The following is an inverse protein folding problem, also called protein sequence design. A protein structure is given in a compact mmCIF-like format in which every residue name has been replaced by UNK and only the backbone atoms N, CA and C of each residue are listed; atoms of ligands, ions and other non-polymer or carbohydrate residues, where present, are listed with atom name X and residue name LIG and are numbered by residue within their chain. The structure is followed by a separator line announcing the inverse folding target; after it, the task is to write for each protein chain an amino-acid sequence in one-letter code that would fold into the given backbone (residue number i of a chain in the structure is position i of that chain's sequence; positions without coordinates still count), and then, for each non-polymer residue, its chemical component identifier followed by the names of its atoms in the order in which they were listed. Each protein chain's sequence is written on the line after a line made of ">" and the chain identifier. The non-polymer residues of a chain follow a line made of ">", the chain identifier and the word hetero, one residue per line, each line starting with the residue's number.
data_IF_630004135735
#
_entry.id   IF_630004135735
#
_cell.length_a   1.000
_cell.length_b   1.000
_cell.length_c   1.000
_cell.angle_alpha   90.00
_cell.angle_beta   90.00
_cell.angle_gamma   90.00
#
_symmetry.space_group_name_H-M   'P 1'
#
loop_
_entity.id
_entity.type
_entity.pdbx_description
1 polymer ?
#
# COMPACT_ATOMS: atom_id res chain seq x y z
N UNK A 1 14.56 -7.02 25.00
CA UNK A 1 14.16 -8.07 24.03
C UNK A 1 12.85 -7.70 23.96
N UNK A 2 11.81 -8.35 22.81
CA UNK A 2 10.30 -7.78 22.89
C UNK A 2 9.46 -8.68 23.95
N UNK A 3 8.92 -8.23 25.03
CA UNK A 3 8.03 -8.95 25.30
C UNK A 3 6.89 -9.89 24.96
N UNK A 4 6.27 -8.71 23.77
CA UNK A 4 5.20 -9.98 23.20
C UNK A 4 5.55 -10.48 21.49
N UNK A 5 4.81 -11.14 21.48
CA UNK A 5 4.66 -12.02 19.84
C UNK A 5 4.55 -11.01 18.73
N UNK A 6 5.56 -10.54 17.59
CA UNK A 6 4.94 -9.81 16.55
C UNK A 6 3.53 -10.65 15.76
N UNK A 7 2.80 -9.76 15.49
CA UNK A 7 1.45 -10.50 14.74
C UNK A 7 1.97 -10.56 13.29
N UNK A 8 2.61 -10.11 13.08
CA UNK A 8 2.40 -9.76 11.48
C UNK A 8 3.83 -11.35 10.59
N UNK A 9 4.16 -12.25 11.92
CA UNK A 9 4.49 -13.54 12.09
C UNK A 9 3.56 -14.10 11.63
N UNK A 10 3.80 -14.88 10.56
CA UNK A 10 2.95 -16.47 10.23
C UNK A 10 2.03 -17.22 11.62
N UNK A 11 2.96 -17.78 12.59
CA UNK A 11 2.65 -17.80 13.74
C UNK A 11 2.34 -17.01 14.54
N UNK A 12 1.94 -15.66 15.51
CA UNK A 12 1.36 -14.64 15.49
C UNK A 12 0.73 -14.42 15.86
N UNK A 13 0.19 -14.69 14.31
CA UNK A 13 -1.21 -13.95 13.73
C UNK A 13 -2.22 -15.47 14.12
N UNK A 14 -1.61 -16.07 13.38
CA UNK A 14 -2.41 -17.55 13.38
C UNK A 14 -2.63 -17.80 15.41
N UNK A 15 -1.48 -17.43 16.06
CA UNK A 15 -1.90 -17.14 17.72
C UNK A 15 -3.38 -16.40 18.32
N UNK A 16 -3.43 -15.62 17.67
CA UNK A 16 -4.31 -14.20 17.54
C UNK A 16 -5.50 -14.63 16.86
N UNK A 17 -5.25 -15.11 16.21
CA UNK A 17 -6.86 -15.30 15.22
C UNK A 17 -7.41 -16.42 14.49
N UNK A 18 -6.29 -17.57 14.59
CA UNK A 18 -6.44 -18.57 14.27
C UNK A 18 -6.76 -20.10 15.07
N UNK A 19 -6.62 -19.59 16.48
CA UNK A 19 -7.10 -20.72 17.22
C UNK A 19 -8.11 -20.92 18.32
N UNK A 20 -9.15 -21.86 18.06
CA UNK A 20 -10.36 -22.41 18.70
C UNK A 20 -10.70 -21.89 19.69
N UNK A 21 -9.78 -22.12 20.84
CA UNK A 21 -9.63 -21.89 21.77
C UNK A 21 -9.76 -20.29 22.62
N UNK A 22 -9.41 -19.39 21.25
CA UNK A 22 -9.19 -18.00 21.91
C UNK A 22 -10.24 -17.81 20.17
N UNK A 23 -11.18 -18.07 19.97
CA UNK A 23 -12.16 -17.57 18.81
C UNK A 23 -12.76 -16.32 19.45
N UNK A 24 -12.73 -15.94 20.67
CA UNK A 24 -13.22 -14.64 20.97
C UNK A 24 -12.77 -13.62 20.64
N UNK A 25 -11.38 -13.81 20.19
CA UNK A 25 -10.69 -12.45 19.80
C UNK A 25 -11.13 -12.31 18.49
N UNK A 26 -11.13 -13.02 17.53
CA UNK A 26 -11.56 -13.07 16.01
C UNK A 26 -12.94 -12.21 16.14
N UNK A 27 -13.78 -13.39 16.79
CA UNK A 27 -15.22 -12.07 16.86
C UNK A 27 -15.39 -11.20 17.47
N UNK A 28 -14.33 -10.75 18.21
CA UNK A 28 -14.43 -9.52 18.69
C UNK A 28 -13.59 -8.39 17.51
N UNK A 29 -12.86 -8.62 16.65
CA UNK A 29 -12.27 -8.19 15.70
C UNK A 29 -13.08 -7.80 14.82
N UNK A 30 -14.01 -8.35 14.39
CA UNK A 30 -14.83 -8.75 13.38
C UNK A 30 -16.05 -7.82 14.13
N UNK A 31 -16.39 -8.10 14.63
CA UNK A 31 -17.66 -7.13 15.49
C UNK A 31 -17.58 -5.74 15.22
N UNK A 32 -15.96 -5.43 15.57
CA UNK A 32 -15.08 -4.12 15.96
C UNK A 32 -15.35 -3.70 14.24
N UNK A 33 -13.99 -4.68 13.73
CA UNK A 33 -14.73 -3.86 12.01
C UNK A 33 -15.83 -4.11 11.15
N UNK A 34 -16.75 -4.50 11.64
CA UNK A 34 -18.10 -4.53 11.09
C UNK A 34 -18.83 -4.29 11.59
N UNK A 35 -19.08 -2.98 12.62
CA UNK A 35 -19.51 -2.38 13.51
C UNK A 35 -20.95 -1.49 12.57
N UNK A 36 -22.39 -1.58 12.99
CA UNK A 36 -23.80 -0.89 12.39
C UNK A 36 -23.73 -2.11 11.33
N UNK A 37 -23.25 -3.09 10.99
CA UNK A 37 -23.45 -3.75 9.65
C UNK A 37 -24.26 -4.96 10.61
N UNK A 38 -23.57 -5.75 11.31
CA UNK A 38 -23.91 -7.21 11.69
C UNK A 38 -23.22 -7.69 13.29
N UNK A 39 -23.71 -8.62 13.87
CA UNK A 39 -23.16 -8.86 15.48
C UNK A 39 -22.83 -10.11 15.13
N UNK A 40 -21.77 -11.03 15.29
CA UNK A 40 -21.38 -12.14 15.34
C UNK A 40 -21.12 -12.76 16.56
N UNK A 41 -22.31 -13.78 16.70
CA UNK A 41 -22.02 -14.32 18.17
C UNK A 41 -21.33 -15.17 17.91
N UNK A 42 -20.92 -16.42 17.27
CA UNK A 42 -20.31 -17.57 17.24
C UNK A 42 -19.26 -17.36 16.04
N UNK A 43 -18.08 -18.72 15.53
CA UNK A 43 -17.44 -18.70 14.35
C UNK A 43 -16.72 -20.29 14.99
N UNK A 44 -17.32 -20.89 13.46
CA UNK A 44 -16.81 -22.24 13.24
C UNK A 44 -15.35 -21.92 12.45
N UNK A 45 -14.06 -22.63 12.95
CA UNK A 45 -13.28 -22.41 12.13
C UNK A 45 -13.29 -23.90 11.08
N UNK A 46 -12.88 -24.18 9.71
CA UNK A 46 -13.06 -24.06 8.13
C UNK A 46 -11.49 -25.30 8.51
N UNK A 47 -11.54 -25.96 7.28
CA UNK A 47 -10.79 -26.45 6.75
C UNK A 47 -10.18 -25.04 5.78
N UNK A 48 -8.68 -24.99 6.01
CA UNK A 48 -7.77 -24.03 5.73
C UNK A 48 -7.15 -24.04 3.92
N UNK A 49 -7.17 -25.66 4.20
CA UNK A 49 -6.36 -26.54 2.80
C UNK A 49 -7.62 -26.58 2.15
N UNK A 50 -7.78 -25.91 0.77
CA UNK A 50 -8.88 -26.24 -0.10
C UNK A 50 -8.12 -26.87 -1.27
N UNK A 51 -8.20 -28.38 -0.98
CA UNK A 51 -7.71 -29.43 -2.11
C UNK A 51 -8.36 -28.89 -3.45
N UNK A 52 -7.46 -29.11 -4.68
CA UNK A 52 -8.35 -28.88 -5.77
C UNK A 52 -9.17 -30.18 -6.04
N UNK A 53 -10.71 -29.48 -6.58
CA UNK A 53 -11.20 -31.00 -6.72
C UNK A 53 -10.73 -32.08 -8.67
N UNK A 54 -9.74 -31.03 -9.30
CA UNK A 54 -9.38 -32.19 -9.77
C UNK A 54 -7.90 -32.03 -9.86
N UNK A 55 -7.19 -33.16 -10.53
CA UNK A 55 -5.57 -33.69 -10.44
C UNK A 55 -5.10 -32.11 -11.82
N UNK A 56 -4.29 -31.60 -11.12
CA UNK A 56 -3.74 -30.46 -11.69
C UNK A 56 -4.36 -29.43 -11.46
N UNK A 57 -5.44 -29.17 -10.67
CA UNK A 57 -5.53 -27.34 -10.18
C UNK A 57 -5.28 -27.46 -9.29
N UNK A 58 -5.29 -25.80 -8.94
CA UNK A 58 -4.25 -25.07 -7.80
C UNK A 58 -5.34 -24.97 -6.93
N UNK A 59 -4.87 -25.94 -5.57
CA UNK A 59 -5.00 -25.63 -4.27
C UNK A 59 -4.96 -23.98 -3.58
N UNK A 60 -5.83 -23.64 -2.50
CA UNK A 60 -6.11 -22.21 -1.93
C UNK A 60 -5.68 -22.92 -0.51
N UNK A 61 -4.86 -22.43 0.13
CA UNK A 61 -4.41 -22.27 1.58
C UNK A 61 -4.76 -20.55 1.84
N UNK A 62 -6.00 -21.07 3.02
CA UNK A 62 -5.71 -19.65 3.83
C UNK A 62 -5.14 -19.92 5.48
N UNK A 63 -4.94 -18.29 5.71
CA UNK A 63 -4.80 -18.17 6.95
C UNK A 63 -5.63 -18.50 8.02
N UNK A 64 -6.47 -18.19 7.64
CA UNK A 64 -7.78 -18.27 8.72
C UNK A 64 -8.95 -18.79 7.64
N UNK A 65 -9.93 -19.23 7.91
CA UNK A 65 -11.19 -19.75 7.39
C UNK A 65 -12.22 -20.18 8.63
N UNK A 66 -13.16 -19.43 8.70
CA UNK A 66 -14.09 -19.72 9.41
C UNK A 66 -16.12 -19.10 8.83
N UNK A 67 -16.85 -19.82 9.88
CA UNK A 67 -18.29 -19.23 9.18
C UNK A 67 -18.80 -18.77 10.37
N UNK A 68 -19.50 -17.74 10.43
CA UNK A 68 -20.57 -17.64 11.68
C UNK A 68 -21.46 -18.02 11.87
N UNK A 69 -22.66 -18.38 12.69
CA UNK A 69 -23.74 -18.71 13.14
C UNK A 69 -24.68 -18.56 11.68
N UNK A 70 -24.63 -17.76 11.07
CA UNK A 70 -25.21 -17.21 10.02
C UNK A 70 -25.34 -18.26 8.68
N UNK A 71 -23.83 -19.22 8.63
CA UNK A 71 -23.24 -19.64 7.36
C UNK A 71 -22.79 -18.70 6.81
N UNK A 72 -22.91 -17.10 7.13
CA UNK A 72 -21.40 -16.40 6.48
C UNK A 72 -20.04 -17.00 6.62
N UNK A 73 -18.95 -16.55 5.61
CA UNK A 73 -17.25 -16.97 5.42
C UNK A 73 -16.48 -15.87 5.70
N UNK A 74 -15.39 -16.05 6.31
CA UNK A 74 -14.50 -14.79 6.71
C UNK A 74 -13.28 -15.47 6.25
N UNK A 75 -12.68 -14.77 5.06
CA UNK A 75 -11.33 -15.69 5.26
C UNK A 75 -10.21 -13.85 5.79
N UNK A 76 -9.12 -14.51 6.21
CA UNK A 76 -8.74 -13.37 7.18
C UNK A 76 -7.12 -13.58 6.63
N UNK A 77 -6.49 -12.85 6.18
CA UNK A 77 -5.19 -13.01 5.81
C UNK A 77 -4.34 -11.87 5.94
N UNK A 78 -2.74 -12.72 6.25
CA UNK A 78 -1.86 -11.65 6.45
C UNK A 78 -0.80 -11.59 5.31
N UNK A 79 -0.58 -10.28 4.97
CA UNK A 79 0.16 -9.90 3.69
C UNK A 79 1.62 -9.56 3.95
N UNK A 80 2.49 -9.73 4.00
CA UNK A 80 3.56 -8.66 4.18
C UNK A 80 4.77 -7.74 3.49
N UNK A 81 4.01 -8.74 2.34
CA UNK A 81 4.89 -8.26 0.82
C UNK A 81 3.68 -7.74 -0.10
N UNK A 82 3.89 -6.80 -0.80
CA UNK A 82 2.93 -6.79 -2.45
C UNK A 82 3.53 -8.05 -3.37
N UNK A 83 2.98 -8.48 -4.16
CA UNK A 83 3.15 -9.55 -4.79
C UNK A 83 2.19 -9.25 -6.28
N UNK A 84 3.03 -9.07 -7.18
CA UNK A 84 2.31 -9.17 -8.44
C UNK A 84 1.34 -9.33 -9.19
N UNK A 85 0.59 -10.25 -8.51
CA UNK A 85 -1.13 -10.70 -8.82
C UNK A 85 -1.73 -10.89 -7.59
N UNK A 86 -1.33 -9.64 -6.59
CA UNK A 86 -2.32 -9.96 -5.42
C UNK A 86 -3.57 -9.43 -5.13
N UNK A 87 -4.22 -8.55 -6.23
CA UNK A 87 -5.72 -8.55 -6.13
C UNK A 87 -6.30 -9.82 -7.23
N UNK A 88 -5.76 -10.56 -7.89
CA UNK A 88 -6.21 -11.64 -8.95
C UNK A 88 -6.25 -12.80 -7.74
N UNK A 89 -4.93 -12.99 -6.87
CA UNK A 89 -4.80 -14.01 -5.82
C UNK A 89 -6.26 -13.67 -4.81
N UNK A 90 -6.18 -12.59 -4.58
CA UNK A 90 -7.51 -12.30 -3.49
C UNK A 90 -8.76 -12.41 -4.00
N UNK A 91 -8.84 -12.17 -5.58
CA UNK A 91 -10.14 -12.66 -5.83
C UNK A 91 -10.45 -14.24 -6.34
N UNK A 92 -9.12 -14.66 -7.16
CA UNK A 92 -9.46 -16.20 -6.45
C UNK A 92 -9.52 -16.53 -5.95
N UNK A 93 -9.41 -16.40 -4.42
CA UNK A 93 -9.59 -16.77 -2.97
C UNK A 93 -10.79 -16.86 -2.70
N UNK A 94 -11.79 -15.58 -2.68
CA UNK A 94 -12.78 -15.43 -2.54
C UNK A 94 -13.84 -16.21 -3.26
N UNK A 95 -13.48 -15.87 -4.57
CA UNK A 95 -14.14 -17.01 -5.83
C UNK A 95 -13.89 -18.57 -5.39
N UNK A 96 -13.12 -18.92 -5.24
CA UNK A 96 -13.22 -20.72 -4.56
C UNK A 96 -14.14 -20.76 -3.55
N UNK A 97 -14.41 -19.99 -2.35
CA UNK A 97 -15.45 -19.73 -1.14
C UNK A 97 -16.72 -19.61 -1.70
N UNK A 98 -16.54 -19.05 -2.70
CA UNK A 98 -18.07 -18.57 -3.53
C UNK A 98 -18.31 -20.02 -4.12
N UNK A 99 -17.53 -20.77 -4.72
CA UNK A 99 -17.72 -21.79 -5.70
C UNK A 99 -18.20 -23.03 -5.10
N UNK A 100 -16.89 -23.35 -3.67
CA UNK A 100 -17.70 -24.11 -3.03
C UNK A 100 -18.86 -24.34 -1.95
N UNK A 101 -20.01 -23.56 -2.28
CA UNK A 101 -21.00 -23.31 -1.43
C UNK A 101 -21.95 -24.03 -2.77
N UNK A 102 -21.89 -24.42 -3.48
CA UNK A 102 -22.43 -24.87 -4.91
C UNK A 102 -22.40 -26.85 -4.26
N UNK A 103 -24.00 -26.59 -4.27
CA UNK A 103 -24.64 -28.02 -3.97
C UNK A 103 -24.68 -29.17 -5.15
N UNK A 104 -24.81 -30.06 -5.02
CA UNK A 104 -25.51 -30.90 -6.20
C UNK A 104 -26.94 -30.99 -6.27
N UNK A 105 -27.80 -31.22 -7.28
CA UNK A 105 -28.97 -31.74 -6.93
C UNK A 105 -29.69 -30.53 -7.86
N UNK A 106 -30.88 -30.73 -8.40
CA UNK A 106 -32.03 -29.77 -8.63
C UNK A 106 -32.87 -28.65 -7.57
N UNK A 107 -32.19 -29.32 -6.39
CA UNK A 107 -33.24 -28.38 -5.41
C UNK A 107 -32.71 -27.08 -4.82
N UNK A 108 -31.47 -27.43 -5.37
CA UNK A 108 -30.44 -25.97 -4.82
C UNK A 108 -30.75 -24.72 -5.55
N UNK A 109 -30.69 -23.57 -5.06
CA UNK A 109 -31.32 -22.65 -5.63
C UNK A 109 -30.45 -21.27 -5.54
N UNK A 110 -29.57 -21.64 -5.14
CA UNK A 110 -28.17 -20.52 -5.62
C UNK A 110 -28.26 -19.50 -3.98
N UNK A 111 -28.70 -20.41 -3.18
CA UNK A 111 -28.64 -19.36 -1.86
C UNK A 111 -27.49 -19.40 -1.22
N UNK A 112 -26.61 -18.34 -2.02
CA UNK A 112 -25.19 -18.26 -1.44
C UNK A 112 -25.29 -17.37 -0.09
N UNK A 113 -24.25 -18.00 0.53
CA UNK A 113 -23.87 -16.93 1.90
C UNK A 113 -22.72 -16.13 1.39
N UNK A 114 -22.66 -14.78 2.18
CA UNK A 114 -21.48 -14.03 1.42
C UNK A 114 -20.28 -14.32 2.37
N UNK A 115 -18.96 -13.87 1.25
CA UNK A 115 -17.60 -14.10 1.56
C UNK A 115 -17.28 -12.66 1.80
N UNK A 116 -16.41 -12.87 3.52
CA UNK A 116 -15.65 -11.44 3.51
C UNK A 116 -14.39 -12.04 3.29
N UNK A 117 -13.59 -11.25 2.12
CA UNK A 117 -12.04 -11.45 2.61
C UNK A 117 -11.61 -10.27 2.97
N UNK A 118 -10.79 -10.62 4.10
CA UNK A 118 -10.62 -9.43 5.04
C UNK A 118 -8.63 -9.79 5.04
N UNK A 119 -7.98 -8.46 4.46
CA UNK A 119 -6.80 -8.53 4.37
C UNK A 119 -5.82 -7.43 4.81
N UNK A 120 -4.91 -7.99 5.59
CA UNK A 120 -3.93 -7.18 6.34
C UNK A 120 -2.70 -7.03 5.93
N UNK A 121 -2.62 -5.78 5.41
CA UNK A 121 -1.29 -5.70 4.22
C UNK A 121 -0.01 -4.24 4.93
N UNK A 122 0.96 -4.96 5.13
CA UNK A 122 2.32 -4.30 5.48
C UNK A 122 2.82 -3.56 4.36
N UNK A 123 2.08 -3.13 3.10
CA UNK A 123 2.58 -2.56 1.99
C UNK A 123 1.34 -1.61 2.15
N UNK A 124 1.44 -0.62 0.85
CA UNK A 124 0.48 0.11 0.09
C UNK A 124 -0.13 -0.56 -1.08
N UNK A 125 -1.23 -0.55 -1.14
CA UNK A 125 -2.28 -0.52 -2.98
C UNK A 125 -1.75 0.09 -3.51
N UNK A 126 -1.21 0.47 -4.99
CA UNK A 126 -0.51 1.30 -5.68
C UNK A 126 -2.35 2.12 -6.56
N UNK A 127 -3.47 1.34 -6.08
CA UNK A 127 -4.54 2.21 -6.61
C UNK A 127 -5.36 2.79 -5.29
N UNK A 128 -4.86 2.82 -4.13
CA UNK A 128 -5.30 3.68 -3.10
C UNK A 128 -4.46 4.45 -2.00
N UNK A 129 -3.59 4.95 -2.60
CA UNK A 129 -2.48 5.70 -1.46
C UNK A 129 -2.93 6.51 -0.43
N UNK A 130 -2.70 6.30 0.64
CA UNK A 130 -2.93 6.78 1.92
C UNK A 130 -4.02 6.60 2.40
N UNK A 131 -4.68 5.59 2.29
CA UNK A 131 -5.95 4.86 2.73
C UNK A 131 -6.14 3.76 3.40
N UNK A 132 -6.43 4.28 4.75
CA UNK A 132 -6.09 2.77 5.82
C UNK A 132 -7.04 1.29 5.28
N UNK A 133 -8.34 1.96 5.69
CA UNK A 133 -9.51 0.76 5.17
C UNK A 133 -10.04 1.06 3.27
N UNK A 134 -10.06 -0.29 2.80
CA UNK A 134 -10.65 -0.05 1.30
C UNK A 134 -11.55 -1.53 1.38
N UNK A 135 -13.14 -0.83 1.46
CA UNK A 135 -13.85 -1.86 1.42
C UNK A 135 -14.14 -2.30 -0.57
N UNK A 136 -14.41 -3.32 -0.99
CA UNK A 136 -14.80 -3.43 -2.46
C UNK A 136 -15.72 -4.40 -2.35
N UNK A 137 -16.61 -4.15 -3.14
CA UNK A 137 -18.19 -4.76 -3.23
C UNK A 137 -18.50 -4.94 -4.90
N UNK A 138 -19.85 -5.49 -5.01
CA UNK A 138 -19.77 -5.78 -6.46
C UNK A 138 -20.89 -4.59 -6.78
N UNK A 139 -20.70 -3.48 -7.83
CA UNK A 139 -21.65 -2.78 -7.85
C UNK A 139 -22.04 -2.49 -9.81
N UNK A 140 -23.19 -2.17 -9.85
CA UNK A 140 -23.51 -1.47 -11.14
C UNK A 140 -22.26 -0.47 -11.96
N UNK A 141 -21.73 -0.23 -12.60
CA UNK A 141 -20.60 0.45 -12.78
C UNK A 141 -21.52 1.78 -13.35
N UNK A 142 -22.46 2.31 -14.15
CA UNK A 142 -23.17 3.08 -14.07
C UNK A 142 -23.54 4.06 -12.96
N UNK A 143 -24.12 3.07 -12.35
CA UNK A 143 -25.12 3.97 -11.11
C UNK A 143 -24.22 3.48 -9.83
N UNK A 144 -23.68 2.75 -9.34
CA UNK A 144 -22.92 2.67 -8.66
C UNK A 144 -23.43 1.99 -7.44
N UNK A 145 -25.03 1.43 -7.58
CA UNK A 145 -25.70 0.97 -7.01
C UNK A 145 -24.94 -0.89 -6.81
N UNK A 146 -24.98 -1.08 -5.24
CA UNK A 146 -24.43 -2.21 -4.85
C UNK A 146 -25.68 -3.56 -5.85
N UNK A 147 -24.81 -4.25 -6.73
CA UNK A 147 -25.69 -5.56 -7.05
C UNK A 147 -25.05 -6.55 -6.55
N UNK A 148 -24.30 -6.68 -5.59
CA UNK A 148 -24.07 -8.43 -4.53
C UNK A 148 -23.38 -7.91 -3.04
N UNK A 149 -24.27 -7.78 -2.20
CA UNK A 149 -23.38 -8.43 -0.71
C UNK A 149 -22.55 -9.48 -0.80
N UNK A 150 -22.53 -10.55 -1.30
CA UNK A 150 -22.18 -11.69 -0.83
C UNK A 150 -21.03 -12.15 -1.28
N UNK A 151 -20.01 -11.04 -1.89
CA UNK A 151 -18.61 -11.14 -2.15
C UNK A 151 -17.94 -9.70 -1.60
N UNK A 152 -17.36 -9.76 -0.79
CA UNK A 152 -16.51 -8.41 0.08
C UNK A 152 -15.32 -8.43 0.29
N UNK A 153 -14.51 -7.96 -0.39
CA UNK A 153 -12.63 -7.45 -0.21
C UNK A 153 -12.74 -6.53 1.00
N UNK A 154 -12.24 -6.29 2.01
CA UNK A 154 -11.88 -5.33 3.20
C UNK A 154 -10.13 -5.87 3.14
N UNK A 155 -9.36 -4.35 2.37
CA UNK A 155 -8.17 -4.17 2.53
C UNK A 155 -7.84 -3.47 3.55
N UNK A 156 -7.05 -3.90 4.12
CA UNK A 156 -6.86 -2.82 5.83
C UNK A 156 -4.79 -2.62 5.33
N UNK A 157 -4.56 -1.17 4.92
CA UNK A 157 -3.72 -0.71 4.98
C UNK A 157 -2.54 -0.64 6.09
N UNK A 158 -1.66 -1.31 6.76
CA UNK A 158 -1.52 -0.87 7.87
C UNK A 158 -0.31 0.09 8.26
N UNK A 159 0.54 0.66 6.73
CA UNK A 159 1.64 1.67 7.14
C UNK A 159 0.69 2.70 6.33
N UNK A 160 -1.03 3.01 6.17
CA UNK A 160 -1.57 4.54 6.22
C UNK A 160 -2.38 4.06 7.67
N UNK A 161 -2.04 3.41 8.23
CA UNK A 161 -2.65 3.88 9.73
C UNK A 161 -1.67 4.28 10.95
N UNK A 162 -1.65 5.71 11.41
CA UNK A 162 -0.32 6.73 11.64
C UNK A 162 -1.12 7.20 12.90
N UNK A 163 -2.41 6.66 13.35
CA UNK A 163 -2.59 7.16 14.84
C UNK A 163 -1.98 6.84 15.67
N UNK A 164 -1.83 7.96 16.89
CA UNK A 164 -1.36 7.50 18.33
C UNK A 164 -2.10 6.85 19.13
N UNK A 165 -2.48 6.23 20.41
CA UNK A 165 -2.97 5.67 21.34
C UNK A 165 -4.27 6.29 21.64
N UNK A 166 -3.58 7.99 22.12
CA UNK A 166 -5.02 9.02 22.53
C UNK A 166 -5.86 9.51 21.64
N UNK A 167 -4.98 9.39 19.93
CA UNK A 167 -5.98 9.57 18.54
C UNK A 167 -7.05 8.31 18.19
N UNK A 168 -7.12 7.17 19.02
CA UNK A 168 -8.11 6.28 18.95
C UNK A 168 -9.31 6.01 19.38
N UNK A 169 -10.10 6.54 18.77
CA UNK A 169 -11.49 6.80 18.82
C UNK A 169 -12.66 5.84 19.07
N UNK A 170 -12.52 4.60 18.24
CA UNK A 170 -13.04 3.37 17.67
C UNK A 170 -12.31 2.25 18.46
N UNK A 171 -13.29 0.99 18.82
CA UNK A 171 -12.75 -0.41 18.86
C UNK A 171 -11.90 -0.95 17.89
N UNK A 172 -12.29 -0.71 16.89
CA UNK A 172 -11.77 -1.17 15.47
C UNK A 172 -10.29 -0.48 15.91
N UNK A 173 -9.96 0.74 16.10
CA UNK A 173 -8.87 1.71 15.79
C UNK A 173 -7.87 1.41 16.86
N UNK A 174 -8.35 0.82 17.86
CA UNK A 174 -7.53 0.02 18.85
C UNK A 174 -7.22 -0.65 18.64
N UNK A 175 -7.85 -2.00 17.74
CA UNK A 175 -7.27 -2.83 17.53
C UNK A 175 -5.85 -2.94 16.69
N UNK A 176 -6.31 -2.05 15.51
CA UNK A 176 -5.15 -1.60 14.88
C UNK A 176 -3.72 -1.24 15.32
N UNK A 177 -4.20 -0.14 16.55
CA UNK A 177 -3.08 0.22 16.92
C UNK A 177 -2.23 -0.69 18.04
N UNK A 178 -2.97 -1.84 18.80
CA UNK A 178 -2.26 -2.75 19.64
C UNK A 178 -1.72 -3.71 18.50
N UNK A 179 -2.06 -4.02 17.52
CA UNK A 179 -1.61 -5.30 16.42
C UNK A 179 -0.45 -4.13 15.99
N UNK A 180 -0.48 -3.42 15.26
CA UNK A 180 0.73 -3.28 14.78
C UNK A 180 1.95 -2.24 16.25
N UNK A 181 1.75 -2.20 16.64
CA UNK A 181 2.66 -1.49 17.95
C UNK A 181 3.10 -2.88 18.91
N UNK A 182 2.71 -4.00 19.23
CA UNK A 182 2.48 -4.68 19.99
C UNK A 182 3.72 -5.33 20.13
N UNK A 183 5.00 -5.31 19.46
CA UNK A 183 6.61 -5.66 19.50
C UNK A 183 7.04 -4.24 20.71
N UNK A 184 6.35 -3.63 20.67
CA UNK A 184 7.46 -2.27 21.32
C UNK A 184 6.33 -1.93 23.22
N UNK A 185 5.30 -2.75 23.10
CA UNK A 185 4.72 -2.87 24.34
C UNK A 185 5.25 -3.30 25.58
N UNK A 186 5.57 -3.13 26.98
CA UNK A 186 5.74 -3.87 27.70
C UNK A 186 4.08 -4.28 28.33
N UNK A 187 3.41 -3.66 28.52
CA UNK A 187 1.70 -3.73 28.91
C UNK A 187 1.02 -3.25 27.71
N UNK A 188 -0.32 -3.94 27.27
CA UNK A 188 -0.92 -3.69 26.10
C UNK A 188 -1.79 -2.59 26.86
N UNK A 189 -2.29 -1.46 26.02
CA UNK A 189 -3.09 0.00 26.44
C UNK A 189 -4.62 -1.03 26.37
N UNK A 190 -5.18 -0.45 26.65
CA UNK A 190 -7.08 0.21 26.52
C UNK A 190 -7.64 -1.34 27.06
N UNK A 191 -7.17 -2.19 27.95
CA UNK A 191 -7.49 -2.78 29.02
C UNK A 191 -8.17 -2.72 29.62
N UNK A 192 -8.25 -1.56 30.45
CA UNK A 192 -9.63 -0.83 31.36
C UNK A 192 -10.63 -0.76 29.99
N UNK A 193 -10.38 -0.37 29.21
CA UNK A 193 -11.56 -0.33 28.43
C UNK A 193 -12.50 -1.64 27.82
N UNK A 194 -11.47 -2.45 27.27
CA UNK A 194 -11.83 -3.56 26.87
C UNK A 194 -11.30 -5.10 26.99
N UNK A 195 -12.45 -5.83 27.82
CA UNK A 195 -11.55 -7.09 28.37
C UNK A 195 -10.82 -8.33 27.57
N UNK A 196 -11.42 -8.04 26.62
CA UNK A 196 -10.23 -8.82 25.52
C UNK A 196 -8.74 -8.45 24.97
N UNK A 197 -8.54 -7.01 25.33
CA UNK A 197 -7.21 -6.67 25.41
C UNK A 197 -6.38 -7.23 26.33
N UNK A 198 -7.02 -7.85 27.66
CA UNK A 198 -6.58 -8.75 28.73
C UNK A 198 -6.15 -10.21 28.88
N UNK A 199 -6.99 -10.89 27.68
CA UNK A 199 -7.05 -11.98 27.33
C UNK A 199 -5.84 -12.15 26.41
N UNK A 200 -5.56 -11.44 24.93
CA UNK A 200 -4.88 -10.53 24.17
C UNK A 200 -3.73 -10.97 25.07
N UNK A 201 -3.32 -9.84 25.97
CA UNK A 201 -2.02 -9.77 26.49
C UNK A 201 -1.21 -11.13 27.35
N UNK A 202 -2.16 -11.81 27.55
CA UNK A 202 -1.71 -13.17 28.03
C UNK A 202 -1.40 -14.48 27.06
N UNK A 203 -1.88 -14.11 25.87
CA UNK A 203 -2.03 -14.60 24.81
C UNK A 203 -0.65 -14.79 24.14
N UNK A 204 -0.71 -13.65 23.66
CA UNK A 204 0.48 -12.82 23.27
C UNK A 204 2.13 -12.94 24.34
N UNK A 205 1.95 -12.63 25.11
CA UNK A 205 3.06 -13.20 26.07
C UNK A 205 3.98 -13.90 25.62
N UNK A 206 5.51 -13.63 25.63
CA UNK A 206 6.30 -14.49 24.83
C UNK A 206 6.43 -15.52 25.75
N UNK A 207 6.53 -15.18 27.36
CA UNK A 207 6.70 -16.04 28.38
C UNK A 207 5.90 -16.90 28.52
N UNK A 208 4.61 -17.07 27.83
CA UNK A 208 3.19 -17.10 28.33
C UNK A 208 3.92 -18.93 27.41
N UNK A 209 4.64 -18.95 26.17
CA UNK A 209 4.89 -19.83 24.84
C UNK A 209 5.25 -21.44 25.31
N UNK A 210 5.08 -21.96 25.16
CA UNK A 210 5.44 -23.42 25.54
C UNK A 210 7.18 -23.60 24.71
N UNK A 211 7.66 -24.67 24.94
CA UNK A 211 9.24 -24.87 24.62
C UNK A 211 8.63 -25.04 22.93
N UNK A 212 8.16 -25.94 22.56
CA UNK A 212 7.57 -26.01 20.85
C UNK A 212 7.14 -24.72 20.13
N UNK A 213 6.09 -23.88 20.61
CA UNK A 213 5.47 -23.03 19.82
C UNK A 213 6.96 -21.36 20.54
N UNK A 214 7.34 -21.48 21.14
CA UNK A 214 8.48 -20.50 21.32
C UNK A 214 9.33 -20.92 20.42
N UNK A 215 9.59 -22.41 19.90
CA UNK A 215 10.52 -22.84 18.70
C UNK A 215 10.10 -22.38 17.60
N UNK A 216 8.87 -22.37 17.03
CA UNK A 216 8.13 -22.04 16.28
C UNK A 216 8.17 -20.82 15.54
N UNK A 217 7.18 -19.83 16.71
CA UNK A 217 7.67 -18.49 16.61
C UNK A 217 9.38 -17.92 16.54
N UNK A 218 10.43 -18.28 16.99
CA UNK A 218 11.94 -17.87 16.54
C UNK A 218 11.76 -17.96 15.37
N UNK A 219 11.82 -19.33 14.52
CA UNK A 219 11.81 -19.38 13.27
C UNK A 219 10.94 -18.50 12.47
N UNK A 220 9.54 -18.38 12.94
CA UNK A 220 8.57 -17.72 12.12
C UNK A 220 9.32 -16.11 12.10
N UNK A 221 9.79 -15.26 13.31
CA UNK A 221 10.06 -14.25 13.65
C UNK A 221 11.25 -13.65 12.76
N UNK A 222 12.23 -14.83 12.49
CA UNK A 222 14.08 -14.65 11.88
C UNK A 222 13.45 -14.57 9.95
N UNK A 223 12.42 -15.25 9.55
CA UNK A 223 12.10 -15.29 8.20
C UNK A 223 11.30 -14.20 8.51
N UNK A 224 10.52 -13.32 8.88
CA UNK A 224 9.79 -12.16 8.89
C UNK A 224 11.29 -11.17 8.86
N UNK A 225 12.01 -11.18 10.05
CA UNK A 225 12.71 -9.64 9.65
C UNK A 225 14.11 -10.46 8.53
N UNK A 226 14.39 -11.54 8.10
CA UNK A 226 14.71 -11.76 7.43
C UNK A 226 14.52 -11.15 5.83
N UNK A 227 13.28 -11.40 5.47
CA UNK A 227 12.54 -10.10 4.64
C UNK A 227 11.99 -9.37 4.95
N UNK A 228 12.52 -8.14 5.57
CA UNK A 228 12.12 -7.30 5.96
C UNK A 228 13.50 -6.72 5.42
N UNK A 229 14.51 -6.67 6.24
CA UNK A 229 15.89 -6.76 5.54
C UNK A 229 16.04 -6.69 3.90
N UNK A 230 15.55 -7.68 3.53
CA UNK A 230 15.77 -7.53 1.65
C UNK A 230 14.99 -6.84 1.02
N UNK A 231 13.70 -6.41 1.79
CA UNK A 231 12.83 -5.87 0.86
C UNK A 231 13.41 -3.95 1.43
N UNK A 232 14.26 -3.69 2.71
CA UNK A 232 14.91 -2.24 2.51
C UNK A 232 16.18 -2.63 2.25
N UNK A 233 16.69 -3.23 1.93
CA UNK A 233 18.23 -3.18 0.78
C UNK A 233 17.95 -3.04 -0.50
N UNK A 234 16.49 -3.83 -1.09
CA UNK A 234 16.10 -3.44 -2.71
C UNK A 234 15.27 -2.11 -2.74
N UNK A 235 15.31 -1.68 -1.41
CA UNK A 235 14.15 -0.15 -1.76
C UNK A 235 15.78 1.02 -2.03
N UNK A 236 17.00 0.68 -1.12
CA UNK A 236 17.85 1.38 -0.78
C UNK A 236 18.60 1.74 -2.33
N UNK A 237 18.66 0.65 -2.71
CA UNK A 237 19.38 0.19 -3.99
C UNK A 237 18.90 0.96 -5.00
N UNK A 238 17.50 0.31 -5.33
CA UNK A 238 16.42 1.37 -6.18
C UNK A 238 16.71 3.02 -5.67
N UNK A 239 16.63 3.42 -4.72
CA UNK A 239 16.93 4.83 -4.52
C UNK A 239 17.99 5.25 -5.20
N UNK A 240 19.05 5.11 -4.69
CA UNK A 240 20.43 5.28 -5.02
C UNK A 240 20.79 5.29 -6.77
N UNK A 241 20.42 3.86 -7.45
CA UNK A 241 20.03 3.76 -8.97
C UNK A 241 19.02 5.48 -9.50
N UNK A 242 18.15 5.29 -8.62
CA UNK A 242 16.87 6.87 -9.70
C UNK A 242 17.67 7.42 -9.23
N UNK A 243 18.77 7.79 -8.11
CA UNK A 243 19.10 9.09 -8.00
C UNK A 243 20.52 9.24 -8.91
N UNK A 244 21.48 8.21 -9.21
CA UNK A 244 22.27 8.51 -10.33
C UNK A 244 21.90 8.55 -11.76
N UNK A 245 20.72 7.94 -11.94
CA UNK A 245 20.07 8.14 -13.01
C UNK A 245 19.62 9.20 -13.33
N UNK A 246 18.79 9.82 -12.15
CA UNK A 246 18.54 11.44 -12.41
C UNK A 246 19.11 12.27 -12.55
N UNK A 247 20.60 12.28 -12.01
CA UNK A 247 21.88 13.18 -11.82
C UNK A 247 22.31 13.58 -13.76
N UNK A 248 22.22 12.09 -14.28
CA UNK A 248 23.20 12.12 -15.24
C UNK A 248 22.04 12.56 -16.22
N UNK A 249 20.78 12.27 -16.50
CA UNK A 249 19.89 12.85 -16.48
C UNK A 249 20.25 14.26 -16.82
N UNK A 250 19.93 15.21 -15.34
CA UNK A 250 19.97 16.27 -15.40
C UNK A 250 20.83 17.24 -15.59
N UNK A 251 22.10 16.62 -15.56
CA UNK A 251 23.55 16.90 -16.22
C UNK A 251 23.49 17.23 -17.62
N UNK A 252 23.09 16.20 -18.26
CA UNK A 252 22.65 15.64 -19.95
C UNK A 252 21.72 17.10 -20.67
N UNK A 253 20.50 17.15 -19.75
CA UNK A 253 19.47 18.07 -19.93
C UNK A 253 20.02 19.94 -19.93
N UNK A 254 20.68 19.82 -18.70
CA UNK A 254 21.26 21.04 -18.47
C UNK A 254 22.53 21.74 -19.30
N UNK A 255 23.26 21.08 -19.58
CA UNK A 255 24.42 21.16 -20.78
C UNK A 255 24.36 21.48 -21.94
N UNK A 256 22.66 20.27 -22.66
CA UNK A 256 22.26 20.95 -23.54
C UNK A 256 21.33 22.52 -24.20
N UNK A 257 20.36 22.46 -22.87
CA UNK A 257 20.07 23.81 -22.44
C UNK A 257 21.06 25.02 -22.46
N UNK A 258 21.85 24.79 -21.49
CA UNK A 258 23.32 25.94 -21.58
C UNK A 258 24.00 26.23 -22.76
N UNK A 259 24.40 25.60 -23.62
CA UNK A 259 24.95 25.11 -24.78
C UNK A 259 23.72 25.90 -26.20
N UNK A 260 23.16 25.19 -26.24
CA UNK A 260 22.06 26.29 -27.23
C UNK A 260 21.50 27.50 -26.64
N UNK A 261 21.39 28.21 -25.52
CA UNK A 261 21.34 29.86 -24.94
C UNK A 261 22.57 30.28 -25.23
N UNK A 262 23.94 29.61 -24.98
CA UNK A 262 24.98 30.28 -25.28
C UNK A 262 25.55 30.51 -26.88
N UNK A 263 25.01 29.69 -27.48
CA UNK A 263 25.18 29.94 -28.82
C UNK A 263 24.13 31.02 -29.28
N UNK A 264 23.06 31.06 -28.76
CA UNK A 264 21.98 31.99 -29.12
C UNK A 264 21.95 33.71 -28.69
N UNK A 265 22.74 33.59 -27.39
CA UNK A 265 23.50 34.71 -27.23
C UNK A 265 24.66 34.92 -28.06
N UNK A 266 25.67 34.06 -28.03
CA UNK A 266 26.89 34.54 -28.73
C UNK A 266 26.42 34.96 -30.17
N UNK A 267 25.55 34.62 -30.91
CA UNK A 267 25.00 35.03 -32.32
C UNK A 267 24.23 36.44 -32.22
N UNK A 268 23.71 36.68 -31.06
CA UNK A 268 23.15 38.07 -31.14
C UNK A 268 23.78 39.33 -31.29
N UNK A 269 24.93 38.81 -29.86
CA UNK A 269 26.27 39.77 -29.70
C UNK A 269 27.09 39.62 -30.75
N UNK A 270 26.98 38.85 -31.84
CA UNK A 270 28.01 38.86 -32.75
C UNK A 270 27.29 39.81 -33.85
N UNK A 271 26.27 39.67 -34.45
CA UNK A 271 25.24 40.43 -35.23
C UNK A 271 24.95 41.89 -34.58
N UNK A 272 24.84 42.28 -33.52
CA UNK A 272 24.81 43.37 -32.77
C UNK A 272 26.18 44.51 -32.84
N UNK A 273 27.47 43.22 -32.78
CA UNK A 273 28.79 44.21 -32.91
C UNK A 273 29.69 44.58 -34.17
N UNK A 274 28.22 43.67 -35.24
CA UNK A 274 28.86 43.63 -36.61
C UNK A 274 27.68 44.78 -36.92
N UNK A 275 27.03 45.45 -36.66
CA UNK A 275 25.81 46.46 -36.84
C UNK A 275 26.67 47.55 -36.37
N UNK A 276 26.92 47.49 -35.21
CA UNK A 276 27.92 48.70 -34.56
C UNK A 276 28.89 48.96 -35.28
N UNK A 277 29.72 48.52 -35.78
CA UNK A 277 30.94 48.26 -36.88
C UNK A 277 30.76 49.15 -37.47
N UNK A 278 29.82 48.73 -38.81
CA UNK A 278 29.25 48.85 -39.90
C UNK A 278 28.72 50.51 -39.70
N UNK A 279 27.86 50.99 -38.53
CA UNK A 279 27.13 51.68 -38.81
C UNK A 279 28.65 53.24 -38.12
N UNK A 280 29.32 52.74 -37.26
CA UNK A 280 31.19 53.27 -37.37
C UNK A 280 31.57 53.87 -38.89
N UNK A 281 31.98 52.68 -39.61
CA UNK A 281 32.50 53.10 -40.70
C UNK A 281 31.55 53.76 -41.53
N UNK A 282 30.16 54.10 -42.07
CA UNK A 282 29.44 54.78 -42.39
C UNK A 282 29.48 55.97 -41.80
N UNK A 283 29.19 56.34 -40.94
CA UNK A 283 29.02 57.80 -40.08
C UNK A 283 31.12 58.03 -40.00
N UNK A 284 31.85 57.79 -40.10
CA UNK A 284 33.10 58.44 -40.63
C UNK A 284 33.45 58.45 -41.90
N UNK A 285 32.50 57.57 -42.74
CA UNK A 285 32.61 58.17 -44.31
C UNK A 285 31.35 59.30 -44.81
N UNK A 286 30.81 60.24 -43.78
CA UNK A 286 30.03 61.23 -43.97
C UNK A 286 28.45 60.57 -44.29
N UNK A 287 28.33 59.46 -44.07
CA UNK A 287 26.59 59.01 -44.70
C UNK A 287 25.56 59.95 -43.50
N UNK A 288 24.29 60.45 -44.11
CA UNK A 288 23.51 60.25 -43.16
C UNK A 288 22.82 59.52 -42.27
N UNK A 289 22.51 60.36 -41.12
CA UNK A 289 22.03 59.10 -39.79
C UNK A 289 21.23 58.60 -40.40
N UNK A 290 20.31 58.80 -40.85
CA UNK A 290 19.07 58.16 -41.14
C UNK A 290 19.25 56.82 -42.23
N UNK A 291 19.65 57.23 -42.94
CA UNK A 291 20.68 56.22 -44.06
C UNK A 291 21.27 54.98 -43.35
N UNK A 292 21.88 55.78 -42.62
CA UNK A 292 22.66 54.79 -42.01
C UNK A 292 21.96 53.86 -40.59
N UNK A 293 20.76 54.31 -40.31
CA UNK A 293 20.40 53.91 -39.24
C UNK A 293 19.17 52.76 -40.16
N UNK A 294 18.85 52.87 -41.35
CA UNK A 294 17.91 52.19 -42.38
C UNK A 294 18.44 50.86 -42.59
N UNK A 295 20.67 51.09 -42.79
CA UNK A 295 20.95 50.16 -43.04
C UNK A 295 21.19 49.15 -41.96
N UNK A 296 21.82 49.78 -41.09
CA UNK A 296 21.77 49.07 -40.15
C UNK A 296 20.86 48.39 -38.98
N UNK A 297 19.70 48.75 -38.69
CA UNK A 297 19.00 48.67 -38.19
C UNK A 297 19.12 49.33 -36.67
N UNK A 298 20.18 50.32 -36.33
CA UNK A 298 20.30 50.91 -34.88
C UNK A 298 19.24 52.07 -34.81
N UNK A 299 19.51 52.53 -33.56
CA UNK A 299 18.76 53.62 -33.53
C UNK A 299 19.32 55.00 -33.93
N UNK A 300 18.73 56.09 -34.14
CA UNK A 300 19.25 57.49 -34.02
C UNK A 300 20.34 57.68 -33.03
N UNK A 301 19.79 57.55 -32.05
CA UNK A 301 20.45 57.91 -30.40
C UNK A 301 21.82 56.69 -30.46
N UNK A 302 21.63 55.97 -31.08
CA UNK A 302 22.73 54.91 -31.10
C UNK A 302 23.64 55.17 -32.01
N UNK A 303 23.69 55.87 -32.94
CA UNK A 303 24.27 55.98 -33.68
C UNK A 303 24.59 57.15 -33.55
N UNK A 304 24.32 58.02 -33.06
CA UNK A 304 24.85 59.45 -32.57
C UNK A 304 25.95 59.61 -31.39
N UNK A 305 25.95 58.21 -30.66
CA UNK A 305 26.62 57.96 -29.22
C UNK A 305 27.94 56.96 -29.98
N UNK A 306 28.18 56.62 -31.02
CA UNK A 306 29.33 55.94 -31.60
C UNK A 306 30.41 57.09 -32.77
#
# INVERSE_FOLDING_TARGET
>A
MARFINPFTDVGFKRIFGQAIHKELLIDFLNDLLVGEKRITDITFLDKDLLPDFSGDRGVIYDIYCTNEDGEQFIVEMQNREQTFFRERALYYLSQAIARQGERGAEWKFNLKAVYGIFFMNFHLSHSPGKFRTDIVLSDRDTNEVFSDKLRFIFLQLPCFTKEEDECQTDFERWIYVLKNMETFQRLPFKARKSVFEKLEQIVDIASLSKEDRMKYDESIKVYRDHLAVLDFAKQEGLELGMRQGMVKGIEQGMAKGIAKGIEQGKNEGEMNERLKNARRMKTKGYPIDDIADITGLSTEEINSL
#
